data_IF_024612726316
#
_entry.id   IF_024612726316
#
_cell.length_a   1.000
_cell.length_b   1.000
_cell.length_c   1.000
_cell.angle_alpha   90.00
_cell.angle_beta   90.00
_cell.angle_gamma   90.00
#
_symmetry.space_group_name_H-M   'P 1'
#
loop_
_entity.id
_entity.type
_entity.pdbx_description
1 polymer ?
#
# COMPACT_ATOMS: atom_id res chain seq x y z
N UNK A 1 -16.08 -7.76 -30.88
CA UNK A 1 -16.83 -7.70 -29.19
C UNK A 1 -15.18 -7.60 -28.48
N UNK A 2 -14.55 -6.38 -27.96
CA UNK A 2 -14.23 -6.41 -26.93
C UNK A 2 -14.26 -6.59 -25.88
N UNK A 3 -13.86 -7.83 -25.36
CA UNK A 3 -13.77 -7.75 -24.20
C UNK A 3 -13.70 -6.69 -22.95
N UNK A 4 -14.51 -6.78 -22.31
CA UNK A 4 -14.12 -5.36 -21.39
C UNK A 4 -13.17 -5.11 -20.39
N UNK A 5 -12.16 -4.77 -21.14
CA UNK A 5 -10.77 -4.61 -19.85
C UNK A 5 -10.80 -4.14 -18.69
N UNK A 6 -12.61 -3.85 -18.21
CA UNK A 6 -12.70 -3.55 -16.33
C UNK A 6 -12.16 -4.55 -16.16
N UNK A 7 -12.82 -5.75 -16.57
CA UNK A 7 -12.71 -7.12 -16.02
C UNK A 7 -11.31 -7.60 -15.59
N UNK A 8 -10.46 -7.50 -15.53
CA UNK A 8 -8.94 -7.90 -15.50
C UNK A 8 -7.97 -7.74 -14.25
N UNK A 9 -9.16 -7.49 -13.32
CA UNK A 9 -8.58 -7.38 -11.96
C UNK A 9 -8.92 -8.23 -10.98
N UNK A 10 -10.25 -8.67 -11.32
CA UNK A 10 -10.66 -9.22 -10.50
C UNK A 10 -10.11 -10.89 -9.95
N UNK A 11 -9.11 -10.50 -8.86
CA UNK A 11 -8.96 -11.87 -8.11
C UNK A 11 -9.85 -11.97 -6.52
N UNK A 12 -10.06 -10.95 -5.65
CA UNK A 12 -10.74 -11.01 -4.93
C UNK A 12 -12.01 -9.38 -4.41
N UNK A 13 -13.34 -9.75 -4.99
CA UNK A 13 -14.20 -8.74 -4.62
C UNK A 13 -15.13 -9.35 -4.16
N UNK A 14 -15.86 -8.15 -3.24
CA UNK A 14 -15.91 -8.14 -2.35
C UNK A 14 -16.32 -8.54 -1.03
N UNK A 15 -15.81 -8.66 -0.28
CA UNK A 15 -16.22 -9.40 0.94
C UNK A 15 -17.59 -8.23 1.63
N UNK A 16 -18.70 -9.19 1.67
CA UNK A 16 -19.70 -8.76 2.38
C UNK A 16 -19.44 -7.75 3.77
N UNK A 17 -19.55 -6.43 3.95
CA UNK A 17 -19.49 -6.12 4.97
C UNK A 17 -17.86 -5.10 5.24
N UNK A 18 -17.41 -5.15 4.37
CA UNK A 18 -15.88 -4.13 3.90
C UNK A 18 -16.18 -3.07 2.66
N UNK A 19 -15.90 -1.92 2.84
CA UNK A 19 -16.04 -0.75 2.35
C UNK A 19 -14.71 -0.48 1.89
N UNK A 20 -14.89 0.10 1.11
CA UNK A 20 -13.80 0.78 0.08
C UNK A 20 -12.43 1.00 0.91
N UNK A 21 -12.89 2.12 1.44
CA UNK A 21 -12.00 2.84 2.35
C UNK A 21 -11.19 1.43 2.99
N UNK A 22 -11.71 0.92 3.88
CA UNK A 22 -11.01 -1.26 4.95
C UNK A 22 -10.32 -1.75 3.78
N UNK A 23 -10.56 -1.89 2.51
CA UNK A 23 -9.98 -2.77 1.15
C UNK A 23 -8.40 -1.34 1.15
N UNK A 24 -8.49 -0.47 0.91
CA UNK A 24 -7.58 0.35 0.31
C UNK A 24 -6.31 0.17 1.63
N UNK A 25 -6.87 0.41 3.05
CA UNK A 25 -6.28 0.08 4.52
C UNK A 25 -5.17 -1.35 4.05
N UNK A 26 -5.99 -2.46 3.76
CA UNK A 26 -5.19 -3.51 3.79
C UNK A 26 -4.86 -4.14 2.70
N UNK A 27 -4.56 -3.01 1.03
CA UNK A 27 -3.38 -2.97 0.08
C UNK A 27 -2.33 -2.31 0.52
N UNK A 28 -2.83 -1.40 1.47
CA UNK A 28 -1.49 -0.68 1.62
C UNK A 28 -0.80 -1.03 2.67
N UNK A 29 -1.38 -1.93 4.10
CA UNK A 29 -1.05 -3.19 5.13
C UNK A 29 0.08 -4.28 4.37
N UNK A 30 -0.39 -4.84 2.98
CA UNK A 30 0.30 -5.59 2.42
C UNK A 30 1.60 -5.16 1.73
N UNK A 31 1.58 -3.83 1.27
CA UNK A 31 2.86 -3.49 0.13
C UNK A 31 3.80 -3.14 1.05
N UNK A 32 3.53 -2.51 2.05
CA UNK A 32 4.30 -2.24 3.34
C UNK A 32 5.02 -3.72 3.88
N UNK A 33 4.35 -4.89 4.43
CA UNK A 33 4.94 -6.02 5.04
C UNK A 33 5.68 -6.59 3.36
N UNK A 34 5.54 -6.42 2.24
CA UNK A 34 5.80 -6.85 1.00
C UNK A 34 7.58 -6.22 1.06
N UNK A 35 7.52 -4.47 1.75
CA UNK A 35 8.87 -3.71 1.24
C UNK A 35 9.37 -4.43 2.03
N UNK A 36 8.80 -4.54 3.64
CA UNK A 36 9.68 -4.98 4.59
C UNK A 36 10.07 -6.18 4.46
N UNK A 37 9.49 -7.32 3.95
CA UNK A 37 10.19 -9.00 3.68
C UNK A 37 11.26 -8.45 2.63
N UNK A 38 11.34 -7.63 1.48
CA UNK A 38 12.40 -7.67 0.25
C UNK A 38 14.08 -6.84 1.18
N UNK A 39 13.22 -5.80 1.79
CA UNK A 39 14.66 -4.84 2.80
C UNK A 39 15.10 -6.03 3.52
N UNK A 40 14.50 -6.68 4.82
CA UNK A 40 15.25 -7.77 5.40
C UNK A 40 15.59 -8.89 4.47
N UNK A 41 15.16 -9.08 3.18
CA UNK A 41 16.22 -10.04 2.55
C UNK A 41 17.45 -9.01 2.02
N UNK A 42 17.22 -8.37 1.51
CA UNK A 42 18.53 -6.95 1.04
C UNK A 42 20.02 -7.09 2.52
N UNK A 43 19.25 -7.64 3.52
CA UNK A 43 20.44 -7.58 5.06
C UNK A 43 20.19 -6.49 5.57
N UNK A 44 19.03 -6.19 5.42
CA UNK A 44 19.14 -4.49 6.01
C UNK A 44 18.44 -4.96 7.57
N UNK A 45 18.47 -3.81 8.86
CA UNK A 45 18.02 -4.07 10.37
C UNK A 45 16.62 -3.41 10.77
N UNK A 46 15.92 -4.77 11.48
CA UNK A 46 14.58 -3.94 11.64
C UNK A 46 14.31 -2.33 11.88
N UNK A 47 15.18 -1.97 12.58
CA UNK A 47 15.05 -0.47 13.20
C UNK A 47 15.47 0.18 11.78
N UNK A 48 16.41 -0.04 10.86
CA UNK A 48 16.42 0.83 9.62
C UNK A 48 15.50 0.46 8.75
N UNK A 49 14.64 -0.93 8.66
CA UNK A 49 13.96 -0.79 8.09
C UNK A 49 12.57 0.14 8.12
N UNK A 50 12.17 0.32 9.66
CA UNK A 50 11.11 0.77 10.40
C UNK A 50 11.25 1.84 10.09
N UNK A 51 12.49 2.82 10.05
CA UNK A 51 12.82 4.07 10.01
C UNK A 51 12.61 4.97 8.53
N UNK A 52 12.93 3.99 7.92
CA UNK A 52 13.02 4.42 6.30
C UNK A 52 11.18 4.21 5.98
N UNK A 53 10.75 2.68 6.27
CA UNK A 53 8.88 3.13 5.79
C UNK A 53 8.24 4.65 6.68
N UNK A 54 8.34 4.94 7.56
CA UNK A 54 7.98 5.77 8.17
C UNK A 54 8.33 7.30 7.70
N UNK A 55 9.55 7.13 7.44
CA UNK A 55 9.62 8.26 7.03
C UNK A 55 9.16 8.80 5.55
N UNK A 56 9.34 7.66 4.76
CA UNK A 56 8.07 7.83 3.27
C UNK A 56 7.10 7.91 3.80
N UNK A 57 6.15 7.17 4.31
CA UNK A 57 4.94 7.84 4.69
C UNK A 57 4.24 8.83 5.44
N UNK A 58 5.32 9.57 6.30
CA UNK A 58 5.44 11.31 6.45
C UNK A 58 5.70 11.83 4.96
N UNK A 59 6.66 11.93 4.34
CA UNK A 59 6.70 12.34 3.04
C UNK A 59 5.55 12.40 2.46
N UNK A 60 5.07 11.40 2.50
CA UNK A 60 3.39 10.92 1.23
C UNK A 60 2.59 12.25 1.77
N UNK A 61 2.23 12.60 3.32
CA UNK A 61 1.13 13.00 3.65
C UNK A 61 1.65 14.37 3.53
N UNK A 62 2.75 14.93 3.45
CA UNK A 62 3.22 15.66 4.20
C UNK A 62 2.88 16.94 2.88
N UNK A 63 3.47 16.44 1.75
CA UNK A 63 3.21 16.14 -0.04
C UNK A 63 1.78 16.59 -0.27
N UNK A 64 1.04 15.52 0.26
CA UNK A 64 -0.74 15.81 0.05
C UNK A 64 -1.20 16.77 0.81
N UNK A 65 -0.50 16.94 2.12
CA UNK A 65 -1.51 18.35 2.35
C UNK A 65 -0.88 19.49 2.38
N UNK A 66 0.54 19.78 1.59
CA UNK A 66 0.92 20.97 1.08
C UNK A 66 0.40 21.58 -0.70
N UNK A 67 -0.57 20.25 -0.98
CA UNK A 67 -1.28 20.61 -2.25
C UNK A 67 -2.34 21.19 -1.94
N UNK A 68 -3.12 20.81 -0.78
CA UNK A 68 -4.55 21.85 -0.35
C UNK A 68 -4.34 22.82 -0.14
N UNK A 69 -3.34 23.41 0.13
CA UNK A 69 -3.08 25.33 0.11
C UNK A 69 -2.40 25.63 -0.62
#
# INVERSE_FOLDING_TARGET
MDKDESEIFITEFPKEGFGVIDQLQGRVQFAILDQMKLMKTSGMEYKEISEIILANVQKIIENYQSKED
#
